data_IF_737785141321
#
_entry.id   IF_737785141321
#
_cell.length_a   1.000
_cell.length_b   1.000
_cell.length_c   1.000
_cell.angle_alpha   90.00
_cell.angle_beta   90.00
_cell.angle_gamma   90.00
#
_symmetry.space_group_name_H-M   'P 1'
#
loop_
_entity.id
_entity.type
_entity.pdbx_description
1 polymer ?
#
# COMPACT_ATOMS: atom_id res chain seq x y z
N UNK A 1 -1.37 -12.15 -3.02
CA UNK A 1 -0.69 -11.90 -1.64
C UNK A 1 -0.87 -10.06 -1.54
N UNK A 2 -1.28 -9.54 -0.60
CA UNK A 2 -1.66 -8.14 -0.46
C UNK A 2 -0.20 -7.73 0.79
N UNK A 3 0.00 -6.07 0.37
CA UNK A 3 0.96 -5.41 1.07
C UNK A 3 -0.22 -4.59 1.44
N UNK A 4 -0.04 -4.10 2.78
CA UNK A 4 -0.41 -3.20 3.26
C UNK A 4 -0.06 -1.84 4.57
N UNK A 5 0.16 -0.58 3.80
CA UNK A 5 0.67 0.47 4.40
C UNK A 5 -0.45 1.13 5.70
N UNK A 6 0.07 1.03 6.93
CA UNK A 6 -0.45 2.09 7.86
C UNK A 6 0.05 3.29 8.57
N UNK A 7 -0.64 4.35 9.04
CA UNK A 7 0.19 5.19 10.08
C UNK A 7 -0.25 5.08 10.86
N UNK A 8 0.04 4.95 12.30
CA UNK A 8 -0.62 5.29 13.66
C UNK A 8 0.46 6.66 14.06
N UNK A 9 -0.53 7.52 14.99
CA UNK A 9 -0.01 8.76 15.35
C UNK A 9 1.16 9.09 16.05
N UNK A 10 2.00 9.56 16.08
CA UNK A 10 3.62 9.85 16.52
C UNK A 10 2.60 10.63 18.07
N UNK A 11 3.67 10.24 19.14
CA UNK A 11 3.31 10.16 20.42
C UNK A 11 2.73 9.71 21.66
N UNK A 12 1.96 8.27 21.02
CA UNK A 12 1.71 7.75 21.26
C UNK A 12 2.84 6.22 22.41
N UNK A 13 2.05 5.93 23.81
CA UNK A 13 3.35 5.00 24.19
C UNK A 13 3.42 3.63 23.69
N UNK A 14 4.27 2.83 23.93
CA UNK A 14 4.75 1.63 23.48
C UNK A 14 3.37 1.06 23.30
N UNK A 15 2.70 0.93 24.79
CA UNK A 15 1.42 0.00 24.77
C UNK A 15 0.38 0.60 24.21
N UNK A 16 0.23 1.40 23.64
CA UNK A 16 -0.81 2.12 22.82
C UNK A 16 -0.75 1.67 21.55
N UNK A 17 0.44 1.99 20.66
CA UNK A 17 0.78 1.16 19.91
C UNK A 17 0.74 -0.22 19.55
N UNK A 18 1.21 -0.87 20.47
CA UNK A 18 0.92 -2.46 20.28
C UNK A 18 -0.68 -2.55 20.31
N UNK A 19 -1.52 -1.80 21.30
CA UNK A 19 -2.89 -2.32 21.44
C UNK A 19 -3.78 -2.08 20.22
N UNK A 20 -3.72 -0.87 19.57
CA UNK A 20 -3.73 -0.89 17.74
C UNK A 20 -3.52 -1.80 17.02
N UNK A 21 -2.43 -2.19 16.96
CA UNK A 21 -1.63 -2.84 16.05
C UNK A 21 -1.86 -4.39 16.54
N UNK A 22 -2.76 -4.48 17.55
CA UNK A 22 -3.36 -5.95 17.99
C UNK A 22 -5.00 -5.82 17.20
N UNK A 23 -5.17 -4.80 18.10
CA UNK A 23 -7.12 -4.70 17.65
C UNK A 23 -7.22 -5.01 16.18
N UNK A 24 -5.91 -4.21 15.52
CA UNK A 24 -6.18 -4.44 14.10
C UNK A 24 -6.05 -5.99 13.08
N UNK A 25 -4.57 -6.12 13.77
CA UNK A 25 -4.30 -7.43 13.35
C UNK A 25 -6.03 -9.13 13.69
N UNK A 26 -6.61 -8.60 15.06
CA UNK A 26 -7.95 -9.94 15.25
C UNK A 26 -9.02 -9.04 14.30
N UNK A 27 -9.08 -8.13 13.78
CA UNK A 27 -10.18 -7.45 13.00
C UNK A 27 -9.98 -7.85 11.56
N UNK A 28 -8.52 -8.23 10.85
CA UNK A 28 -8.35 -8.77 9.93
C UNK A 28 -7.85 -10.46 9.81
N UNK A 29 -8.09 -11.31 10.69
CA UNK A 29 -8.18 -12.36 11.15
C UNK A 29 -9.56 -12.92 11.29
N UNK A 30 -10.46 -11.80 11.58
CA UNK A 30 -11.71 -12.13 11.95
C UNK A 30 -12.76 -12.08 10.55
N UNK A 31 -12.27 -11.05 9.43
CA UNK A 31 -12.80 -11.40 8.36
C UNK A 31 -11.98 -12.09 7.30
N UNK A 32 -11.40 -13.50 8.15
CA UNK A 32 -10.63 -14.64 7.30
C UNK A 32 -9.47 -14.42 6.49
N UNK A 33 -8.71 -13.41 6.73
CA UNK A 33 -7.34 -12.91 6.37
C UNK A 33 -6.43 -13.67 7.55
N UNK A 34 -5.10 -13.97 6.41
CA UNK A 34 -4.31 -14.59 7.27
C UNK A 34 -3.08 -13.78 7.27
N UNK A 35 -2.88 -13.44 8.47
CA UNK A 35 -1.40 -12.45 8.87
C UNK A 35 -0.15 -13.21 8.18
N UNK A 36 0.65 -12.89 7.75
CA UNK A 36 2.09 -13.61 7.04
C UNK A 36 2.98 -12.71 7.46
N UNK A 37 3.21 -11.33 7.90
CA UNK A 37 4.31 -10.55 8.08
C UNK A 37 3.55 -9.45 8.54
N UNK A 38 4.68 -8.86 9.96
CA UNK A 38 4.49 -7.38 9.92
C UNK A 38 5.75 -6.66 10.31
N UNK A 39 6.00 -5.64 9.67
CA UNK A 39 6.98 -4.82 9.64
C UNK A 39 6.46 -3.42 10.17
N UNK A 40 7.51 -3.03 10.86
CA UNK A 40 7.51 -1.67 11.65
C UNK A 40 8.70 -0.57 10.74
N UNK A 41 8.29 0.10 9.95
CA UNK A 41 9.19 1.10 9.09
C UNK A 41 10.01 2.32 9.93
N UNK A 42 9.57 2.10 11.23
CA UNK A 42 9.39 3.47 12.23
C UNK A 42 8.91 4.66 12.53
N UNK A 43 9.01 5.37 13.49
CA UNK A 43 8.11 6.85 13.45
C UNK A 43 8.91 7.92 12.68
N UNK A 44 8.11 8.71 11.76
CA UNK A 44 8.81 9.24 11.12
C UNK A 44 8.05 10.71 10.99
N UNK A 45 8.69 12.03 10.32
CA UNK A 45 7.65 13.19 9.61
C UNK A 45 7.40 13.03 9.18
N UNK A 46 5.40 13.19 8.71
CA UNK A 46 4.71 12.84 7.37
C UNK A 46 5.54 14.16 6.65
N UNK A 47 5.47 13.61 5.25
CA UNK A 47 6.06 14.32 4.13
C UNK A 47 5.09 15.52 3.95
N UNK A 48 3.74 15.91 3.90
CA UNK A 48 2.82 16.43 4.40
C UNK A 48 1.87 16.82 5.51
N UNK A 49 0.93 18.04 6.02
CA UNK A 49 0.36 17.38 7.18
C UNK A 49 -1.25 17.01 6.50
N UNK A 50 -0.71 15.98 7.90
CA UNK A 50 -2.66 15.10 7.35
C UNK A 50 -3.41 15.68 8.42
N UNK A 51 -4.64 15.37 7.90
CA UNK A 51 -5.85 15.83 8.69
C UNK A 51 -6.85 14.49 8.81
N UNK A 52 -6.99 13.91 9.93
CA UNK A 52 -7.66 12.87 9.73
C UNK A 52 -8.38 12.93 11.21
N UNK A 53 -9.44 11.93 11.46
CA UNK A 53 -10.41 12.25 12.31
C UNK A 53 -10.59 13.56 13.83
N UNK A 54 -10.70 14.41 12.76
CA UNK A 54 -10.65 15.83 13.25
C UNK A 54 -9.35 16.09 14.05
N UNK A 55 -8.35 15.67 14.24
CA UNK A 55 -7.25 15.55 14.34
C UNK A 55 -5.87 16.27 13.19
N UNK A 56 -4.52 17.15 13.24
CA UNK A 56 -3.94 17.15 12.19
C UNK A 56 -2.44 16.59 12.75
N UNK A 57 -2.60 15.91 12.10
CA UNK A 57 -0.59 14.83 12.33
C UNK A 57 0.60 15.67 11.36
N UNK A 58 1.35 15.61 12.33
CA UNK A 58 2.91 16.13 11.42
C UNK A 58 3.87 14.58 11.50
N UNK A 59 3.47 13.76 12.22
CA UNK A 59 4.33 12.78 12.07
C UNK A 59 3.78 11.44 12.22
N UNK A 60 4.07 10.38 11.98
CA UNK A 60 3.31 8.86 12.50
C UNK A 60 4.71 8.11 12.53
N UNK A 61 3.87 6.77 13.00
CA UNK A 61 4.62 5.65 12.79
C UNK A 61 4.11 4.62 11.70
N UNK A 62 5.02 4.53 10.64
CA UNK A 62 4.83 3.61 9.47
C UNK A 62 4.79 2.00 9.83
N UNK A 63 3.71 1.18 9.43
CA UNK A 63 3.88 -0.10 9.23
C UNK A 63 2.95 -1.28 8.15
N UNK A 64 3.87 -2.46 7.84
CA UNK A 64 3.58 -2.76 6.83
C UNK A 64 3.61 -4.12 7.20
N UNK A 65 1.63 -4.75 7.01
CA UNK A 65 1.17 -6.31 7.01
C UNK A 65 1.26 -6.71 5.94
N UNK A 66 1.49 -7.82 5.73
CA UNK A 66 1.43 -8.76 4.78
C UNK A 66 0.14 -10.28 5.16
N UNK A 67 -0.55 -10.11 4.23
CA UNK A 67 -1.45 -10.99 4.52
C UNK A 67 -1.88 -11.35 2.93
N UNK A 68 -2.93 -12.96 3.64
CA UNK A 68 -3.77 -13.52 2.59
C UNK A 68 -5.14 -13.26 2.38
N UNK A 69 -5.96 -12.80 1.61
CA UNK A 69 -7.64 -12.44 2.09
C UNK A 69 -8.11 -12.66 0.79
N UNK A 70 -9.41 -13.13 0.68
CA UNK A 70 -10.09 -13.46 0.04
C UNK A 70 -10.50 -11.61 -0.98
N UNK A 71 -10.96 -11.36 -2.38
CA UNK A 71 -11.10 -10.41 -2.98
C UNK A 71 -12.20 -9.13 -2.23
N UNK A 72 -13.37 -10.32 -1.56
CA UNK A 72 -14.63 -9.63 -0.85
C UNK A 72 -14.35 -9.21 -0.10
N UNK A 73 -13.27 -9.60 1.32
CA UNK A 73 -13.30 -9.13 2.34
C UNK A 73 -12.31 -7.98 2.23
N UNK A 74 -11.53 -7.29 1.47
CA UNK A 74 -10.74 -5.45 1.00
C UNK A 74 -11.54 -4.81 1.64
N UNK A 75 -12.74 -4.18 0.99
CA UNK A 75 -13.38 -3.35 0.85
C UNK A 75 -13.86 -3.50 2.82
N UNK A 76 -14.72 -4.54 3.40
CA UNK A 76 -15.01 -4.75 4.48
C UNK A 76 -13.43 -3.85 5.78
N UNK A 77 -12.49 -4.99 5.17
CA UNK A 77 -11.32 -4.47 5.87
C UNK A 77 -10.91 -2.97 5.53
N UNK A 78 -10.84 -2.55 4.48
CA UNK A 78 -10.74 -0.90 4.30
C UNK A 78 -11.52 0.31 5.48
N UNK A 79 -12.81 -0.40 5.06
CA UNK A 79 -13.88 0.07 6.14
C UNK A 79 -13.86 0.41 7.72
N UNK A 80 -13.56 -0.55 7.87
CA UNK A 80 -13.02 -1.21 9.62
C UNK A 80 -11.49 -0.35 9.70
N UNK A 81 -10.67 0.06 9.10
CA UNK A 81 -9.86 0.58 9.59
C UNK A 81 -9.99 2.08 9.49
N UNK A 82 -10.77 2.75 8.03
CA UNK A 82 -11.21 3.86 8.10
C UNK A 82 -11.60 4.43 9.22
N UNK A 83 -12.36 3.84 9.78
CA UNK A 83 -13.23 4.35 11.50
C UNK A 83 -12.51 4.10 12.83
N UNK A 84 -11.21 3.73 12.29
CA UNK A 84 -9.91 3.65 13.70
C UNK A 84 -9.81 4.95 13.95
N UNK A 85 -9.75 5.76 14.79
CA UNK A 85 -8.94 6.88 15.26
C UNK A 85 -7.59 6.74 14.94
N UNK A 86 -7.04 6.29 15.74
CA UNK A 86 -5.48 5.14 16.14
C UNK A 86 -4.89 5.14 14.23
N UNK A 87 -6.09 5.14 13.10
CA UNK A 87 -5.05 5.20 11.79
C UNK A 87 -5.23 5.97 11.26
N UNK A 88 -4.06 6.94 10.47
CA UNK A 88 -4.39 8.40 9.76
C UNK A 88 -4.36 8.04 8.57
N UNK A 89 -3.82 6.91 7.79
CA UNK A 89 -4.54 6.74 6.65
C UNK A 89 -4.18 5.24 6.44
N UNK A 90 -5.25 4.56 6.17
CA UNK A 90 -5.17 2.77 5.84
C UNK A 90 -4.46 2.94 3.95
N UNK A 91 -4.21 2.29 3.89
CA UNK A 91 -4.18 1.85 2.19
C UNK A 91 -3.38 0.18 1.67
N UNK A 92 -4.17 -0.31 1.26
CA UNK A 92 -4.15 -1.74 0.62
C UNK A 92 -3.79 -1.99 -0.84
N UNK A 93 -2.32 -2.38 -0.81
CA UNK A 93 -2.22 -2.87 -2.18
C UNK A 93 -1.89 -4.00 -2.50
N UNK A 94 -1.74 -4.96 -3.94
CA UNK A 94 -1.33 -6.37 -4.01
C UNK A 94 0.51 -6.35 -3.61
N UNK A 95 1.01 -7.54 -3.25
CA UNK A 95 2.12 -7.02 -3.02
C UNK A 95 3.07 -7.38 -3.82
N UNK A 96 4.20 -6.52 -4.34
CA UNK A 96 5.28 -6.25 -5.21
C UNK A 96 5.37 -8.08 -5.24
N UNK A 97 5.83 -8.80 -4.46
CA UNK A 97 6.46 -9.83 -4.90
C UNK A 97 5.31 -10.83 -5.78
N UNK A 98 4.16 -10.51 -5.60
CA UNK A 98 2.86 -11.37 -6.71
C UNK A 98 3.14 -11.56 -8.06
N UNK A 99 4.09 -9.82 -8.76
CA UNK A 99 4.12 -9.27 -9.95
C UNK A 99 5.19 -10.09 -10.29
N UNK A 100 5.38 -11.19 -11.09
CA UNK A 100 6.63 -11.42 -11.72
C UNK A 100 7.67 -10.33 -12.29
N UNK A 101 8.92 -10.10 -12.08
CA UNK A 101 9.70 -8.84 -12.38
C UNK A 101 9.92 -9.70 -14.48
N UNK A 102 9.57 -8.95 -15.01
CA UNK A 102 9.85 -9.71 -16.58
C UNK A 102 11.28 -9.07 -16.70
N UNK A 103 12.01 -9.82 -17.37
CA UNK A 103 13.34 -9.37 -17.65
C UNK A 103 13.52 -8.68 -18.61
N UNK A 104 14.11 -7.46 -18.50
CA UNK A 104 14.57 -6.30 -19.54
C UNK A 104 15.52 -6.54 -20.07
N UNK A 105 15.25 -6.68 -21.56
CA UNK A 105 16.91 -6.54 -22.16
C UNK A 105 17.43 -5.50 -22.62
N UNK A 106 16.70 -4.14 -22.30
CA UNK A 106 17.22 -2.87 -22.05
C UNK A 106 16.77 -2.07 -23.50
N UNK A 107 16.94 -1.56 -23.87
CA UNK A 107 16.56 -0.24 -25.13
C UNK A 107 16.92 -1.43 -26.08
N UNK A 108 16.16 -1.53 -27.39
CA UNK A 108 16.07 -2.38 -28.56
C UNK A 108 15.96 -0.61 -29.47
N UNK A 109 17.26 -0.74 -29.90
CA UNK A 109 16.97 0.83 -31.54
C UNK A 109 15.95 0.25 -32.15
N UNK A 110 14.70 1.42 -32.14
CA UNK A 110 13.98 1.00 -33.11
C UNK A 110 14.35 1.66 -34.34
N UNK A 111 14.25 0.63 -35.59
CA UNK A 111 14.70 1.48 -36.88
C UNK A 111 13.24 2.40 -37.05
N UNK A 112 13.62 3.13 -38.05
CA UNK A 112 12.91 4.14 -39.18
C UNK A 112 11.81 2.89 -39.91
N UNK A 113 10.39 3.18 -40.00
CA UNK A 113 9.52 2.18 -40.07
C UNK A 113 9.51 2.71 -41.65
N UNK A 114 10.12 1.74 -42.79
CA UNK A 114 10.11 2.09 -44.03
C UNK A 114 8.94 1.41 -44.87
N UNK A 115 8.94 1.93 -45.86
CA UNK A 115 7.63 1.48 -46.85
C UNK A 115 6.12 2.01 -46.37
N UNK A 116 6.03 3.64 -45.51
CA UNK A 116 5.09 4.36 -45.44
C UNK A 116 4.14 4.83 -45.99
N UNK A 117 4.82 4.81 -47.25
CA UNK A 117 3.99 4.99 -48.58
C UNK A 117 4.08 4.49 -49.51
N UNK A 118 3.44 4.59 -50.39
CA UNK A 118 3.38 3.42 -51.73
C UNK A 118 4.26 4.24 -52.58
N UNK A 119 5.08 3.73 -53.39
CA UNK A 119 6.04 3.74 -54.37
C UNK A 119 5.54 5.00 -55.54
N UNK A 120 4.50 5.80 -55.77
CA UNK A 120 3.94 6.63 -56.38
C UNK A 120 5.64 7.32 -57.06
N UNK A 121 5.30 7.56 -58.60
CA UNK A 121 6.03 8.13 -59.34
C UNK A 121 5.83 9.94 -59.05
N UNK A 122 6.81 10.50 -57.91
CA UNK A 122 6.48 11.76 -58.20
C UNK A 122 7.39 12.53 -59.10
N UNK A 123 6.82 13.31 -60.24
CA UNK A 123 7.09 13.91 -61.10
C UNK A 123 8.20 14.96 -60.79
#
# INVERSE_FOLDING_TARGET
>A
MKRKAWKVPAGSRIPETAAALKRTLEALMDRGAIVRNLENLGERALPYKISAHNQQHRRGGYFLVDFYAPTTTVESIMDHLSRDTEVIRPNIVKHPLTQEVKKCEGIVPVPLEEKLYSTKKRK
#
